data_IF_560506380226
#
_entry.id   IF_560506380226
#
_cell.length_a   1.000
_cell.length_b   1.000
_cell.length_c   1.000
_cell.angle_alpha   90.00
_cell.angle_beta   90.00
_cell.angle_gamma   90.00
#
_symmetry.space_group_name_H-M   'P 1'
#
loop_
_entity.id
_entity.type
_entity.pdbx_description
1 polymer ?
#
# COMPACT_ATOMS: atom_id res chain seq x y z
N UNK A 1 -8.78 -3.52 -7.97
CA UNK A 1 -7.81 -2.91 -7.40
C UNK A 1 -7.16 -2.00 -8.21
N UNK A 2 -6.39 -0.80 -7.94
CA UNK A 2 -6.02 0.49 -8.26
C UNK A 2 -4.75 0.75 -9.13
N UNK A 3 -4.90 0.78 -10.37
CA UNK A 3 -3.49 1.32 -11.47
C UNK A 3 -3.32 2.36 -11.08
N UNK A 4 -2.29 3.06 -10.62
CA UNK A 4 -1.35 4.31 -10.13
C UNK A 4 -0.38 4.60 -10.90
N UNK A 5 0.13 5.69 -11.68
CA UNK A 5 1.34 6.16 -12.30
C UNK A 5 2.65 5.95 -11.93
N UNK A 6 3.08 5.13 -12.39
CA UNK A 6 4.66 4.04 -11.97
C UNK A 6 5.94 5.57 -11.91
N UNK A 7 5.33 6.53 -12.87
CA UNK A 7 6.58 7.32 -12.56
C UNK A 7 6.36 8.77 -11.62
N UNK A 8 5.49 8.61 -10.83
CA UNK A 8 4.81 9.54 -9.92
C UNK A 8 5.61 9.06 -8.64
N UNK A 9 6.08 10.36 -7.80
CA UNK A 9 6.78 9.67 -6.06
C UNK A 9 5.38 10.38 -5.73
N UNK A 10 4.66 9.58 -4.46
CA UNK A 10 4.23 9.86 -3.31
C UNK A 10 4.42 9.56 -2.11
N UNK A 11 4.15 10.78 -1.18
CA UNK A 11 4.03 10.39 0.12
C UNK A 11 3.31 10.23 1.65
N UNK A 12 3.56 9.15 2.20
CA UNK A 12 1.94 8.51 2.90
C UNK A 12 2.35 8.46 4.29
N UNK A 13 2.24 9.12 4.92
CA UNK A 13 2.72 8.68 6.69
C UNK A 13 1.35 8.64 7.52
N UNK A 14 1.66 7.37 8.51
CA UNK A 14 0.62 7.38 9.44
C UNK A 14 1.12 7.56 10.41
N UNK A 15 0.11 8.35 11.30
CA UNK A 15 0.67 8.49 13.01
C UNK A 15 -0.11 8.09 13.73
N UNK A 16 0.99 7.96 14.74
CA UNK A 16 0.09 7.01 16.13
C UNK A 16 1.00 7.49 17.14
N UNK A 17 0.25 7.79 18.28
CA UNK A 17 0.81 8.39 19.59
C UNK A 17 1.29 9.76 19.17
N UNK A 18 0.96 10.12 17.74
CA UNK A 18 1.74 11.31 17.84
C UNK A 18 2.96 11.57 17.18
N UNK A 19 3.54 10.52 16.99
CA UNK A 19 5.10 9.99 16.19
C UNK A 19 4.29 10.09 14.46
N UNK A 20 4.75 10.38 13.89
CA UNK A 20 5.11 9.64 12.15
C UNK A 20 5.46 8.83 11.31
N UNK A 21 5.31 7.94 10.58
CA UNK A 21 5.80 6.65 10.34
C UNK A 21 5.60 6.87 8.48
N UNK A 22 6.97 7.15 7.97
CA UNK A 22 6.42 7.29 6.58
C UNK A 22 6.55 6.05 5.74
N UNK A 23 6.09 5.71 4.86
CA UNK A 23 6.18 4.52 3.87
C UNK A 23 7.38 4.99 2.45
N UNK A 24 7.88 4.08 2.54
CA UNK A 24 8.69 4.81 1.10
C UNK A 24 7.76 4.46 0.06
N UNK A 25 8.42 4.86 -0.92
CA UNK A 25 7.41 5.06 -1.90
C UNK A 25 7.52 3.99 -2.94
N UNK A 26 8.80 2.63 -2.77
CA UNK A 26 8.74 1.72 -3.24
C UNK A 26 7.48 0.94 -2.59
N UNK A 27 7.14 0.79 -1.36
CA UNK A 27 6.38 0.04 -0.62
C UNK A 27 5.23 0.75 -0.68
N UNK A 28 4.95 1.59 -1.66
CA UNK A 28 3.19 2.26 -2.08
C UNK A 28 2.59 1.29 -2.92
N UNK A 29 3.56 1.15 -3.56
CA UNK A 29 2.89 0.18 -4.79
C UNK A 29 3.86 -1.19 -5.24
N UNK A 30 3.05 -2.33 -6.16
CA UNK A 30 3.25 -3.36 -6.29
C UNK A 30 3.32 -3.45 -7.92
N UNK A 31 4.13 -4.23 -8.62
CA UNK A 31 4.19 -4.36 -10.08
C UNK A 31 3.43 -6.01 -10.62
N UNK A 32 2.29 -5.68 -11.52
CA UNK A 32 1.67 -6.56 -12.39
C UNK A 32 2.97 -7.56 -13.24
N UNK A 33 2.56 -8.87 -13.18
CA UNK A 33 2.75 -9.52 -14.16
C UNK A 33 2.55 -8.51 -15.76
N UNK A 34 3.15 -9.09 -16.39
CA UNK A 34 2.91 -8.45 -17.85
C UNK A 34 1.44 -8.41 -17.76
N UNK A 35 0.52 -7.73 -18.28
CA UNK A 35 -0.83 -7.18 -19.03
C UNK A 35 -0.69 -6.64 -20.37
N UNK A 36 -1.59 -7.65 -21.38
CA UNK A 36 -1.86 -7.18 -22.70
C UNK A 36 -2.91 -5.58 -22.68
N UNK A 37 -2.29 -4.57 -23.04
CA UNK A 37 -2.70 -3.54 -23.33
C UNK A 37 -2.95 -3.06 -24.78
N UNK A 38 -3.97 -2.88 -25.61
CA UNK A 38 -3.95 -2.38 -26.76
C UNK A 38 -2.97 -3.21 -27.90
N UNK A 39 -2.60 -4.53 -27.30
CA UNK A 39 -1.82 -5.62 -28.31
C UNK A 39 -0.40 -5.72 -28.10
N UNK A 40 0.15 -4.93 -26.69
CA UNK A 40 1.20 -4.62 -26.39
C UNK A 40 0.90 -5.08 -24.71
N UNK A 41 2.60 -5.75 -24.61
CA UNK A 41 2.48 -5.82 -23.30
C UNK A 41 3.28 -4.87 -22.18
N UNK A 42 2.67 -4.61 -21.15
CA UNK A 42 2.50 -3.32 -20.31
C UNK A 42 2.72 -3.94 -19.00
N UNK A 43 3.55 -3.56 -18.04
CA UNK A 43 3.31 -3.63 -16.38
C UNK A 43 2.30 -2.11 -15.89
N UNK A 44 1.67 -2.70 -14.98
CA UNK A 44 1.15 -1.35 -14.60
C UNK A 44 1.73 -1.60 -12.94
N UNK A 45 1.41 -0.51 -12.45
CA UNK A 45 1.87 -0.29 -10.84
C UNK A 45 0.40 0.27 -10.16
N UNK A 46 0.50 -1.21 -9.72
CA UNK A 46 -0.92 -1.14 -8.31
C UNK A 46 -0.66 -0.37 -7.17
N UNK A 47 -1.55 0.24 -6.94
CA UNK A 47 -1.64 0.59 -4.98
C UNK A 47 -1.70 -0.40 -4.40
N UNK A 48 -0.57 -0.18 -2.95
CA UNK A 48 -0.32 -1.20 -2.59
C UNK A 48 -1.57 -1.12 -0.83
N UNK A 49 -1.89 -0.20 -0.63
CA UNK A 49 -3.13 -0.10 0.10
C UNK A 49 -4.34 0.06 -0.47
N UNK A 50 -5.53 -0.89 0.19
CA UNK A 50 -6.15 -1.53 -1.08
C UNK A 50 -7.81 -1.06 0.06
N UNK A 51 -9.23 -0.20 -0.34
CA UNK A 51 -10.43 -0.21 0.42
C UNK A 51 -10.92 -1.95 0.31
N UNK A 52 -11.19 -2.26 1.50
CA UNK A 52 -12.14 -3.15 1.70
C UNK A 52 -13.04 -2.86 2.60
N UNK A 53 -14.35 -3.36 2.12
CA UNK A 53 -15.93 -3.02 2.57
C UNK A 53 -15.96 -4.25 3.68
N UNK A 54 -16.20 -3.94 4.63
CA UNK A 54 -16.88 -4.61 5.74
C UNK A 54 -15.80 -5.31 7.04
N UNK A 55 -14.18 -4.57 6.57
CA UNK A 55 -13.50 -4.98 7.53
C UNK A 55 -14.04 -4.80 8.99
N UNK A 56 -13.43 -5.34 9.87
CA UNK A 56 -13.29 -5.16 11.08
C UNK A 56 -14.86 -4.81 11.66
N UNK A 57 -15.76 -5.65 10.92
CA UNK A 57 -17.01 -5.22 11.39
C UNK A 57 -18.15 -4.58 11.34
N UNK A 58 -17.56 -3.53 10.37
CA UNK A 58 -17.85 -2.77 9.84
C UNK A 58 -17.44 -1.40 10.45
N UNK A 59 -16.69 -1.72 11.22
CA UNK A 59 -16.15 -0.23 11.83
C UNK A 59 -14.52 0.46 11.22
N UNK A 60 -14.19 1.82 11.18
CA UNK A 60 -13.04 2.47 10.71
C UNK A 60 -11.40 1.47 11.29
N UNK A 61 -11.47 0.39 10.60
CA UNK A 61 -10.38 0.12 10.87
C UNK A 61 -9.36 -0.36 10.08
N UNK A 62 -8.32 -0.44 9.91
CA UNK A 62 -7.10 -0.54 8.81
C UNK A 62 -6.20 -1.84 9.26
N UNK A 63 -6.13 -2.57 8.55
CA UNK A 63 -4.73 -3.60 8.64
C UNK A 63 -3.50 -3.24 7.68
N UNK A 64 -3.07 -3.75 8.83
CA UNK A 64 -1.09 -3.00 8.65
C UNK A 64 -0.37 -3.76 8.35
N UNK A 65 -0.31 -4.51 7.10
CA UNK A 65 1.26 -5.62 6.62
C UNK A 65 2.45 -5.39 6.26
N UNK A 66 2.74 -6.15 5.01
CA UNK A 66 3.81 -5.97 5.15
C UNK A 66 4.51 -4.68 4.40
N UNK A 67 3.55 -3.89 3.51
CA UNK A 67 3.25 -2.64 2.88
C UNK A 67 4.00 -1.67 4.45
N UNK A 68 3.22 -1.66 5.06
CA UNK A 68 3.65 -0.99 6.07
C UNK A 68 4.76 -1.44 7.49
N UNK A 69 4.83 -2.89 7.41
CA UNK A 69 5.75 -3.01 8.56
C UNK A 69 7.19 -3.62 7.52
N UNK A 70 7.62 -2.80 6.66
CA UNK A 70 8.65 -3.11 6.03
C UNK A 70 9.51 -1.97 6.71
N UNK A 71 8.81 -0.66 7.17
CA UNK A 71 9.08 0.90 6.78
C UNK A 71 9.06 0.79 8.54
N UNK A 72 8.83 -0.05 9.59
CA UNK A 72 9.02 0.28 10.77
C UNK A 72 9.25 -1.02 11.76
N UNK A 73 9.76 -1.09 12.70
CA UNK A 73 10.04 -2.18 13.81
C UNK A 73 9.05 -2.20 14.45
N UNK A 74 8.38 -3.41 14.46
CA UNK A 74 6.60 -3.39 15.44
C UNK A 74 6.94 -4.83 16.52
N UNK A 75 6.48 -4.57 18.07
CA UNK A 75 6.82 -5.40 19.39
C UNK A 75 5.77 -5.75 19.27
N UNK A 76 5.40 -6.79 20.14
CA UNK A 76 3.97 -7.32 20.31
C UNK A 76 4.42 -7.66 21.42
N UNK A 77 3.60 -7.23 22.40
CA UNK A 77 3.63 -7.11 24.16
C UNK A 77 2.66 -8.10 24.86
N UNK A 78 2.96 -9.10 25.42
CA UNK A 78 1.60 -9.52 26.18
C UNK A 78 0.98 -9.01 27.16
#
# INVERSE_FOLDING_TARGET
MWIVPCNTTTLVELSFGGQRYPIHPLDLTTLTDPIEVNGQERIACVGALKGVDAWGGNEYDMSLGDSFLRNVYSVYVP
#
